data_IF_544533162517
#
_entry.id   IF_544533162517
#
_cell.length_a   1.000
_cell.length_b   1.000
_cell.length_c   1.000
_cell.angle_alpha   90.00
_cell.angle_beta   90.00
_cell.angle_gamma   90.00
#
_symmetry.space_group_name_H-M   'P 1'
#
loop_
_entity.id
_entity.type
_entity.pdbx_description
1 polymer ?
#
# COMPACT_ATOMS: atom_id res chain seq x y z
N UNK A 1 -10.98 -45.50 45.95
CA UNK A 1 -10.82 -45.42 44.71
C UNK A 1 -10.66 -44.04 44.09
N UNK A 2 -9.35 -43.92 44.05
CA UNK A 2 -9.11 -42.19 43.49
C UNK A 2 -9.38 -42.44 41.67
N UNK A 3 -10.69 -41.64 41.69
CA UNK A 3 -10.65 -41.45 40.24
C UNK A 3 -9.50 -40.86 39.21
N UNK A 4 -8.45 -41.48 38.05
CA UNK A 4 -7.49 -40.42 37.68
C UNK A 4 -8.69 -39.68 36.00
N UNK A 5 -8.61 -38.35 36.77
CA UNK A 5 -8.60 -37.47 35.96
C UNK A 5 -7.40 -37.10 34.86
N UNK A 6 -7.18 -37.69 34.10
CA UNK A 6 -6.05 -37.42 32.88
C UNK A 6 -6.29 -36.05 32.04
N UNK A 7 -6.14 -34.83 32.83
CA UNK A 7 -6.28 -34.03 31.31
C UNK A 7 -5.54 -34.64 29.88
N UNK A 8 -5.66 -34.25 28.86
CA UNK A 8 -5.16 -34.26 27.66
C UNK A 8 -5.23 -32.24 27.44
N UNK A 9 -3.70 -32.08 27.41
CA UNK A 9 -3.01 -31.07 27.07
C UNK A 9 -2.69 -31.39 25.66
N UNK A 10 -3.23 -30.50 24.32
CA UNK A 10 -2.70 -29.88 23.35
C UNK A 10 -2.51 -28.54 23.37
N UNK A 11 -1.38 -27.96 22.54
CA UNK A 11 -1.10 -26.63 22.28
C UNK A 11 -2.55 -26.09 22.23
N UNK A 12 -2.35 -24.85 23.40
CA UNK A 12 -3.74 -23.51 23.71
C UNK A 12 -4.78 -24.58 24.19
N UNK A 13 -4.30 -25.51 25.18
CA UNK A 13 -5.44 -26.33 26.35
C UNK A 13 -5.27 -24.91 27.63
N UNK A 14 -6.90 -24.43 27.90
CA UNK A 14 -6.78 -23.71 29.15
C UNK A 14 -7.71 -24.71 29.89
N UNK A 15 -6.95 -24.93 31.39
CA UNK A 15 -7.78 -26.18 32.31
C UNK A 15 -8.03 -25.02 33.63
N UNK A 16 -9.30 -25.80 34.07
CA UNK A 16 -10.52 -25.27 34.73
C UNK A 16 -10.47 -26.22 36.05
N UNK A 17 -10.21 -26.21 36.99
CA UNK A 17 -10.70 -27.20 38.03
C UNK A 17 -11.34 -26.16 39.54
N UNK A 18 -12.32 -26.97 39.82
CA UNK A 18 -13.02 -26.57 41.04
C UNK A 18 -14.47 -27.00 40.38
N UNK A 19 -15.66 -26.87 41.76
CA UNK A 19 -17.09 -27.17 41.64
C UNK A 19 -17.73 -25.64 41.08
N UNK A 20 -18.78 -25.98 40.18
CA UNK A 20 -20.11 -24.95 40.17
C UNK A 20 -18.93 -23.80 38.97
N UNK A 21 -17.95 -24.27 38.05
CA UNK A 21 -17.26 -23.21 36.96
C UNK A 21 -18.96 -22.71 36.03
N UNK A 22 -18.78 -22.06 35.83
CA UNK A 22 -20.01 -21.50 34.99
C UNK A 22 -19.29 -20.83 33.45
N UNK A 23 -18.54 -21.58 32.19
CA UNK A 23 -18.00 -21.46 31.64
C UNK A 23 -18.98 -20.80 30.15
N UNK A 24 -18.83 -19.50 29.58
CA UNK A 24 -19.27 -19.48 28.91
C UNK A 24 -18.44 -18.92 27.61
N UNK A 25 -18.48 -20.29 26.52
CA UNK A 25 -17.28 -19.86 25.43
C UNK A 25 -18.06 -19.09 24.55
N UNK A 26 -17.97 -17.91 24.02
CA UNK A 26 -18.39 -17.39 23.02
C UNK A 26 -17.61 -17.59 22.01
N UNK A 27 -18.10 -19.02 21.34
CA UNK A 27 -17.22 -19.12 19.67
C UNK A 27 -18.19 -17.98 18.78
N UNK A 28 -17.11 -16.85 18.61
CA UNK A 28 -17.13 -16.07 17.40
C UNK A 28 -16.60 -16.85 16.31
N UNK A 29 -17.99 -17.92 15.97
CA UNK A 29 -17.71 -18.44 14.86
C UNK A 29 -17.78 -17.71 13.42
N UNK A 30 -16.32 -18.41 13.32
CA UNK A 30 -15.74 -17.62 11.96
C UNK A 30 -15.79 -16.44 10.97
N UNK A 31 -16.16 -15.28 12.11
CA UNK A 31 -16.44 -14.20 11.65
C UNK A 31 -15.19 -12.69 11.71
N UNK A 32 -13.94 -13.80 11.84
CA UNK A 32 -12.49 -13.12 11.15
C UNK A 32 -13.03 -13.23 9.68
N UNK A 33 -13.15 -12.15 8.79
CA UNK A 33 -13.13 -11.76 7.51
C UNK A 33 -11.76 -12.88 6.97
N UNK A 34 -12.35 -13.71 5.51
CA UNK A 34 -10.97 -14.65 5.57
C UNK A 34 -10.54 -12.99 4.24
N UNK A 35 -9.17 -13.29 5.32
CA UNK A 35 -8.18 -12.40 4.80
C UNK A 35 -8.02 -13.04 3.71
N UNK A 36 -7.50 -12.33 2.35
CA UNK A 36 -7.17 -12.48 1.39
C UNK A 36 -5.56 -12.59 1.27
N UNK A 37 -4.74 -13.75 1.53
CA UNK A 37 -3.13 -13.84 1.78
C UNK A 37 -2.74 -12.65 0.68
N UNK A 38 -3.17 -12.44 -0.20
CA UNK A 38 -2.29 -11.73 -1.61
C UNK A 38 -2.95 -10.96 -2.16
N UNK A 39 -2.43 -9.59 -2.19
CA UNK A 39 -2.63 -8.66 -3.59
C UNK A 39 -1.97 -8.22 -4.82
N UNK A 40 -2.34 -7.56 -5.39
CA UNK A 40 -1.29 -7.28 -6.83
C UNK A 40 -0.29 -5.87 -6.55
N UNK A 41 -0.69 -5.60 -5.33
CA UNK A 41 0.61 -4.44 -4.48
C UNK A 41 1.23 -4.69 -3.72
N UNK A 42 1.38 -6.15 -3.12
CA UNK A 42 2.30 -6.57 -2.62
C UNK A 42 3.16 -7.05 -3.46
N UNK A 43 2.58 -7.78 -4.19
CA UNK A 43 3.54 -8.82 -5.47
C UNK A 43 4.36 -7.88 -6.09
N UNK A 44 3.75 -6.47 -6.93
CA UNK A 44 4.44 -5.96 -6.95
C UNK A 44 5.18 -5.03 -6.13
N UNK A 45 5.19 -4.70 -5.14
CA UNK A 45 6.35 -4.35 -3.98
C UNK A 45 7.64 -4.97 -4.24
N UNK A 46 7.07 -6.52 -3.59
CA UNK A 46 8.19 -7.74 -3.56
C UNK A 46 8.76 -7.80 -4.84
N UNK A 47 8.54 -7.38 -6.37
CA UNK A 47 9.26 -7.12 -7.54
C UNK A 47 10.28 -6.42 -7.23
N UNK A 48 9.74 -4.75 -7.45
CA UNK A 48 10.60 -3.60 -7.49
C UNK A 48 11.71 -3.93 -6.39
N UNK A 49 11.77 -4.35 -5.12
CA UNK A 49 12.72 -4.92 -3.77
C UNK A 49 13.96 -5.53 -4.56
N UNK A 50 13.35 -6.55 -5.14
CA UNK A 50 14.36 -7.33 -5.87
C UNK A 50 14.80 -6.64 -7.03
N UNK A 51 14.32 -5.97 -7.34
CA UNK A 51 15.64 -5.31 -8.77
C UNK A 51 16.87 -4.36 -8.67
N UNK A 52 17.84 -4.45 -8.93
CA UNK A 52 18.58 -3.77 -8.92
C UNK A 52 18.70 -2.79 -9.80
N UNK A 53 18.02 -1.56 -8.64
CA UNK A 53 18.47 -0.31 -9.11
C UNK A 53 19.60 0.76 -9.44
N UNK A 54 19.80 0.83 -9.91
CA UNK A 54 21.21 2.11 -9.92
C UNK A 54 20.56 3.34 -9.69
N UNK A 55 21.14 3.93 -8.64
CA UNK A 55 21.17 5.30 -8.33
C UNK A 55 22.03 5.89 -9.30
N UNK A 56 21.33 7.24 -10.12
CA UNK A 56 21.37 8.36 -10.97
C UNK A 56 21.28 9.34 -10.17
N UNK A 57 22.37 9.91 -9.12
CA UNK A 57 22.09 11.26 -8.92
C UNK A 57 21.63 12.49 -10.34
N UNK A 58 22.10 12.73 -11.75
CA UNK A 58 21.80 12.97 -12.40
C UNK A 58 20.18 13.53 -12.80
N UNK A 59 19.63 12.23 -12.85
CA UNK A 59 18.20 12.35 -13.09
C UNK A 59 17.12 13.03 -12.24
N UNK A 60 16.40 13.44 -12.52
CA UNK A 60 15.50 14.75 -11.74
C UNK A 60 14.19 15.16 -12.34
N UNK A 61 13.51 14.87 -11.44
CA UNK A 61 11.66 15.15 -12.32
C UNK A 61 11.25 16.16 -12.40
N UNK A 62 12.18 17.32 -11.79
CA UNK A 62 12.25 18.39 -11.79
C UNK A 62 12.50 18.55 -13.80
N UNK A 63 12.97 18.52 -14.25
CA UNK A 63 13.34 18.42 -15.56
C UNK A 63 11.93 18.13 -16.49
N UNK A 64 10.88 17.96 -16.17
CA UNK A 64 10.00 17.21 -16.81
C UNK A 64 8.39 18.57 -16.22
N UNK A 65 8.73 18.76 -17.76
CA UNK A 65 7.88 20.38 -16.97
C UNK A 65 6.35 20.09 -17.42
N UNK A 66 5.81 18.42 -18.20
CA UNK A 66 4.12 17.95 -18.22
C UNK A 66 4.09 17.41 -16.24
N UNK A 67 5.13 17.10 -15.27
CA UNK A 67 5.02 16.48 -14.36
C UNK A 67 4.94 18.29 -13.33
N UNK A 68 5.41 18.67 -13.36
CA UNK A 68 5.63 19.88 -12.59
C UNK A 68 4.65 21.02 -12.57
N UNK A 69 3.91 20.89 -14.17
CA UNK A 69 2.54 21.78 -14.28
C UNK A 69 1.40 21.15 -13.30
N UNK A 70 1.61 19.39 -13.72
CA UNK A 70 0.52 18.92 -13.25
C UNK A 70 0.72 18.73 -11.29
N UNK A 71 1.50 19.11 -10.82
CA UNK A 71 1.86 18.89 -9.04
C UNK A 71 1.82 20.14 -8.46
N UNK A 72 2.33 21.48 -9.53
CA UNK A 72 1.51 22.60 -9.11
C UNK A 72 0.52 23.14 -9.18
N UNK A 73 -0.41 22.63 -10.45
CA UNK A 73 -2.14 22.44 -10.24
C UNK A 73 -2.68 21.97 -9.29
N UNK A 74 -2.21 20.67 -8.60
CA UNK A 74 -3.07 19.97 -7.69
C UNK A 74 -2.24 20.31 -6.16
N UNK A 75 -1.59 21.34 -6.32
CA UNK A 75 -1.11 21.83 -5.26
C UNK A 75 0.12 20.89 -4.15
N UNK A 76 0.92 20.23 -4.66
CA UNK A 76 2.01 19.27 -4.74
C UNK A 76 3.28 19.96 -4.41
N UNK A 77 3.96 20.11 -3.07
CA UNK A 77 5.00 20.15 -3.01
C UNK A 77 6.06 19.51 -2.22
N UNK A 78 5.94 18.80 -1.16
CA UNK A 78 6.38 17.88 -0.34
C UNK A 78 6.88 16.98 -1.12
N UNK A 79 5.70 16.22 -1.82
CA UNK A 79 6.03 14.69 -2.70
C UNK A 79 6.76 15.35 -4.04
N UNK A 80 6.79 16.17 -4.42
CA UNK A 80 7.79 16.14 -5.30
C UNK A 80 9.09 15.95 -5.27
N UNK A 81 9.63 16.74 -3.97
CA UNK A 81 11.16 16.21 -3.30
C UNK A 81 11.20 14.89 -3.24
N UNK A 82 10.11 13.96 -2.79
CA UNK A 82 9.80 12.99 -2.58
C UNK A 82 10.71 12.13 -3.45
N UNK A 83 9.47 12.40 -4.63
CA UNK A 83 9.43 11.50 -5.74
C UNK A 83 10.61 11.90 -6.94
N UNK A 84 11.25 13.32 -6.92
CA UNK A 84 12.81 13.01 -7.10
C UNK A 84 14.19 12.55 -6.64
N UNK A 85 13.67 12.05 -5.49
CA UNK A 85 14.88 11.25 -4.54
C UNK A 85 13.99 9.91 -4.95
N UNK A 86 13.35 8.94 -5.66
CA UNK A 86 13.05 7.72 -5.62
C UNK A 86 13.35 7.61 -7.44
N UNK A 87 13.46 9.07 -8.57
CA UNK A 87 13.18 8.97 -9.69
C UNK A 87 14.32 8.01 -10.66
N UNK A 88 15.40 7.52 -10.31
CA UNK A 88 15.89 6.49 -10.73
C UNK A 88 15.48 5.12 -11.05
N UNK A 89 14.32 4.79 -10.38
CA UNK A 89 13.62 3.50 -9.96
C UNK A 89 12.51 4.10 -11.10
N UNK A 90 12.41 4.80 -11.19
CA UNK A 90 10.85 5.03 -11.95
C UNK A 90 10.70 4.53 -13.67
N UNK A 91 11.94 3.93 -14.47
CA UNK A 91 12.18 3.44 -15.71
C UNK A 91 11.93 2.11 -15.74
N UNK A 92 12.53 1.44 -14.29
CA UNK A 92 12.75 0.24 -14.23
C UNK A 92 11.23 -0.30 -13.46
N UNK A 93 10.93 0.65 -12.89
CA UNK A 93 9.13 0.35 -12.37
C UNK A 93 8.11 0.06 -13.29
N UNK A 94 8.93 1.32 -14.50
CA UNK A 94 7.75 1.97 -15.62
C UNK A 94 7.67 0.27 -16.46
N UNK A 95 8.68 -0.87 -16.48
CA UNK A 95 8.89 -1.47 -17.56
C UNK A 95 8.14 -2.68 -16.77
N UNK A 96 8.55 -2.71 -15.39
CA UNK A 96 7.80 -3.92 -14.23
C UNK A 96 6.10 -3.83 -14.54
N UNK A 97 5.55 -2.83 -14.53
CA UNK A 97 4.61 -2.21 -14.71
C UNK A 97 3.92 -2.76 -15.86
N UNK A 98 4.30 -2.41 -16.59
CA UNK A 98 3.55 -2.88 -18.25
C UNK A 98 3.64 -3.57 -18.52
N UNK A 99 5.05 -4.76 -17.83
CA UNK A 99 4.80 -6.25 -17.89
C UNK A 99 3.67 -6.99 -16.69
N UNK A 100 3.58 -6.33 -16.16
CA UNK A 100 2.42 -7.18 -15.22
C UNK A 100 1.26 -7.53 -15.36
N UNK A 101 0.96 -8.71 -15.59
CA UNK A 101 -0.38 -9.26 -16.11
C UNK A 101 -1.86 -8.76 -15.24
N UNK A 102 -1.69 -8.12 -13.96
CA UNK A 102 -2.87 -7.66 -12.91
C UNK A 102 -2.57 -6.11 -12.69
N UNK A 103 -1.80 -5.39 -13.75
CA UNK A 103 -1.50 -4.39 -13.76
C UNK A 103 -2.87 -3.53 -13.67
N UNK A 104 -3.83 -3.44 -14.64
CA UNK A 104 -4.85 -2.70 -14.28
C UNK A 104 -6.09 -3.23 -13.00
N UNK A 105 -5.90 -4.39 -12.75
CA UNK A 105 -6.48 -4.26 -11.28
C UNK A 105 -5.83 -3.11 -10.21
N UNK A 106 -4.66 -3.86 -10.10
CA UNK A 106 -3.72 -2.61 -8.97
C UNK A 106 -4.03 -1.72 -9.21
N UNK A 107 -3.65 -0.71 -10.45
CA UNK A 107 -4.20 0.71 -10.88
C UNK A 107 -5.75 1.00 -10.67
N UNK A 108 -6.65 -0.42 -10.62
CA UNK A 108 -7.93 0.52 -10.49
C UNK A 108 -8.05 0.72 -8.84
N UNK A 109 -7.53 -0.18 -7.94
CA UNK A 109 -7.58 0.06 -6.61
C UNK A 109 -7.30 1.27 -6.41
N UNK A 110 -5.60 1.17 -6.67
CA UNK A 110 -5.45 2.66 -6.15
C UNK A 110 -5.86 4.10 -6.63
N UNK A 111 -6.68 4.03 -7.58
CA UNK A 111 -7.60 4.84 -7.98
C UNK A 111 -9.33 5.07 -7.16
N UNK A 112 -9.39 4.21 -7.04
CA UNK A 112 -10.45 3.44 -5.65
C UNK A 112 -10.19 4.45 -4.30
N UNK A 113 -8.67 4.49 -3.76
CA UNK A 113 -8.25 4.71 -2.99
C UNK A 113 -7.91 6.16 -3.50
N UNK A 114 -7.43 6.63 -4.32
CA UNK A 114 -7.56 7.69 -4.46
C UNK A 114 -8.65 8.88 -4.57
N UNK A 115 -9.82 8.22 -5.01
CA UNK A 115 -11.03 8.91 -5.36
C UNK A 115 -11.85 9.25 -4.24
N UNK A 116 -11.07 8.58 -2.78
CA UNK A 116 -12.11 8.06 -1.63
C UNK A 116 -11.48 9.20 -1.06
N UNK A 117 -10.17 9.75 -1.23
CA UNK A 117 -9.31 10.66 -0.08
C UNK A 117 -9.58 12.11 -0.85
N UNK A 118 -9.76 11.97 -2.07
CA UNK A 118 -9.97 13.33 -2.72
C UNK A 118 -11.29 14.12 -2.81
N UNK A 119 -12.47 12.88 -2.09
CA UNK A 119 -13.56 13.66 -2.15
C UNK A 119 -13.26 14.29 -0.21
N UNK A 120 -12.55 13.71 0.47
CA UNK A 120 -12.65 14.59 1.66
C UNK A 120 -11.78 15.56 1.45
N UNK A 121 -10.88 15.47 0.26
CA UNK A 121 -9.94 16.79 0.19
C UNK A 121 -10.89 18.00 -0.36
N UNK A 122 -11.48 17.42 -1.16
CA UNK A 122 -12.54 18.73 -1.74
C UNK A 122 -13.46 19.16 -0.37
N UNK A 123 -14.34 18.29 0.34
CA UNK A 123 -14.68 18.69 1.53
C UNK A 123 -13.93 19.93 2.94
N UNK A 124 -12.89 19.32 3.03
CA UNK A 124 -11.77 19.98 4.16
C UNK A 124 -10.89 21.19 3.18
N UNK A 125 -10.71 21.36 2.10
CA UNK A 125 -10.20 22.27 1.25
C UNK A 125 -8.49 22.01 1.58
N UNK A 126 -7.94 20.36 1.46
CA UNK A 126 -6.53 19.98 1.43
C UNK A 126 -5.76 19.83 0.25
N UNK A 127 -4.86 20.13 0.55
CA UNK A 127 -3.70 20.51 -0.87
C UNK A 127 -3.32 18.87 -1.18
N UNK A 128 -2.72 18.50 -2.16
CA UNK A 128 -2.09 17.54 -2.93
C UNK A 128 -1.63 16.78 -2.19
N UNK A 129 -1.16 17.35 -1.47
CA UNK A 129 0.45 16.29 -0.78
C UNK A 129 -0.15 15.68 0.96
N UNK A 130 -1.59 15.77 0.99
CA UNK A 130 -2.35 15.26 1.87
C UNK A 130 -2.91 14.09 1.00
N UNK A 131 -3.34 14.07 -0.60
CA UNK A 131 -3.80 13.18 -0.98
C UNK A 131 -3.10 11.98 -1.25
N UNK A 132 -1.47 12.37 -1.36
CA UNK A 132 -0.66 11.67 -1.78
C UNK A 132 -0.34 10.70 -0.58
N UNK A 133 0.08 11.78 0.82
CA UNK A 133 -0.04 10.96 2.17
C UNK A 133 -0.98 9.80 2.32
N UNK A 134 -2.25 10.25 2.00
CA UNK A 134 -3.41 9.59 2.63
C UNK A 134 -3.10 8.19 1.20
N UNK A 135 -3.09 7.73 0.44
CA UNK A 135 -2.94 6.78 -0.48
C UNK A 135 -1.58 5.88 -0.08
N UNK A 136 -0.31 6.36 -0.27
CA UNK A 136 0.59 5.77 0.88
C UNK A 136 0.43 5.53 1.72
N UNK A 137 -0.05 5.77 2.87
CA UNK A 137 -0.50 5.08 4.23
C UNK A 137 -1.32 4.06 4.15
N UNK A 138 -2.31 3.58 2.68
CA UNK A 138 -3.41 2.67 2.92
C UNK A 138 -2.90 1.82 1.97
N UNK A 139 -2.02 2.01 1.47
CA UNK A 139 -1.31 0.98 0.38
C UNK A 139 0.23 0.32 1.32
N UNK A 140 0.78 1.07 2.27
CA UNK A 140 1.48 0.59 3.40
C UNK A 140 1.17 -0.53 3.95
N UNK A 141 -0.25 0.27 4.64
CA UNK A 141 -1.46 -0.85 5.59
C UNK A 141 -1.25 -2.28 4.90
N UNK A 142 -2.21 -2.01 3.51
CA UNK A 142 -1.92 -3.18 2.75
C UNK A 142 -1.21 -4.26 2.53
N UNK A 143 0.31 -3.74 2.47
CA UNK A 143 1.51 -4.30 2.29
C UNK A 143 1.79 -5.63 3.71
N UNK A 144 1.90 -4.35 4.88
CA UNK A 144 2.25 -4.88 6.00
C UNK A 144 1.38 -5.88 6.27
N UNK A 145 -0.21 -5.90 6.29
CA UNK A 145 -1.07 -6.48 6.28
C UNK A 145 -0.73 -8.00 6.02
N UNK A 146 -0.39 -7.83 4.42
CA UNK A 146 -0.40 -8.96 3.48
C UNK A 146 1.27 -9.67 4.13
N UNK A 147 2.48 -9.21 4.48
CA UNK A 147 3.40 -9.61 4.89
C UNK A 147 3.67 -9.92 6.66
N UNK A 148 2.54 -9.83 7.61
CA UNK A 148 2.36 -10.50 8.55
C UNK A 148 1.82 -12.00 8.14
N UNK A 149 1.11 -12.11 7.02
CA UNK A 149 0.14 -13.15 6.93
C UNK A 149 1.13 -13.96 5.89
N UNK A 150 1.91 -13.64 5.13
CA UNK A 150 2.80 -14.40 4.59
C UNK A 150 4.41 -14.68 4.58
N UNK A 151 4.51 -14.60 6.05
CA UNK A 151 6.14 -15.04 6.46
C UNK A 151 7.28 -14.23 5.69
N UNK A 152 6.96 -13.73 4.76
CA UNK A 152 7.64 -12.52 3.60
C UNK A 152 8.87 -11.36 4.36
N UNK A 153 9.90 -11.21 4.39
CA UNK A 153 10.66 -10.33 5.03
C UNK A 153 10.81 -9.25 4.02
N UNK A 154 9.83 -8.04 3.48
CA UNK A 154 10.14 -7.14 3.10
C UNK A 154 10.87 -6.19 4.36
N UNK A 155 11.87 -5.22 3.72
CA UNK A 155 12.17 -4.01 4.92
C UNK A 155 11.55 -2.86 4.55
N UNK A 156 11.19 -2.25 5.40
CA UNK A 156 9.95 -1.18 5.67
C UNK A 156 10.75 -0.02 4.60
N UNK A 157 11.92 -0.11 4.61
CA UNK A 157 12.27 0.69 3.49
C UNK A 157 12.31 0.58 1.88
N UNK A 158 11.97 -0.86 1.67
CA UNK A 158 12.46 -1.48 0.22
C UNK A 158 10.27 -1.28 0.23
N UNK A 159 9.55 -1.48 1.24
CA UNK A 159 8.23 -0.94 0.97
C UNK A 159 7.94 0.15 0.94
N UNK A 160 8.40 1.37 1.49
CA UNK A 160 8.62 2.49 0.78
C UNK A 160 8.79 2.93 -0.09
N UNK A 161 9.87 2.74 -0.65
CA UNK A 161 10.86 3.13 -1.69
C UNK A 161 10.19 2.20 -2.68
N UNK A 162 9.28 1.03 -2.91
CA UNK A 162 8.25 0.48 -4.06
C UNK A 162 7.04 1.11 -3.80
N UNK A 163 6.38 1.81 -2.65
CA UNK A 163 5.34 2.58 -2.88
C UNK A 163 5.35 4.28 -3.64
N UNK A 164 6.82 4.33 -3.17
CA UNK A 164 6.67 5.98 -3.68
C UNK A 164 6.59 5.64 -5.01
N UNK A 165 7.63 4.88 -5.92
CA UNK A 165 7.47 4.45 -7.02
C UNK A 165 6.08 4.32 -7.76
N UNK A 166 5.58 3.00 -7.12
CA UNK A 166 4.32 3.09 -7.98
C UNK A 166 3.06 4.45 -7.89
N UNK A 167 3.00 4.79 -6.44
CA UNK A 167 2.29 5.80 -6.40
C UNK A 167 2.85 6.96 -7.66
N UNK A 168 4.05 7.36 -7.96
CA UNK A 168 4.82 8.06 -8.72
C UNK A 168 4.25 7.50 -10.09
N UNK A 169 4.42 6.16 -10.64
CA UNK A 169 3.92 5.29 -11.81
C UNK A 169 2.25 6.19 -12.18
N UNK A 170 1.27 5.88 -11.03
CA UNK A 170 0.27 5.67 -11.40
C UNK A 170 0.03 7.44 -11.45
N UNK A 171 0.45 8.24 -10.86
CA UNK A 171 0.47 9.61 -10.77
C UNK A 171 0.38 10.15 -12.33
N UNK A 172 1.73 9.76 -12.70
CA UNK A 172 2.44 10.87 -13.95
C UNK A 172 1.56 10.46 -14.54
N UNK A 173 1.45 8.62 -15.51
CA UNK A 173 0.98 8.19 -16.31
C UNK A 173 -0.38 7.44 -16.64
N UNK A 174 -1.08 6.94 -15.09
CA UNK A 174 -2.73 7.23 -14.77
C UNK A 174 -3.35 8.61 -14.79
N UNK A 175 -4.52 8.62 -15.06
CA UNK A 175 -5.72 10.20 -14.48
C UNK A 175 -5.97 10.16 -13.31
N UNK A 176 -4.89 10.12 -12.18
CA UNK A 176 -5.44 10.50 -11.24
C UNK A 176 -5.36 11.67 -10.65
N UNK A 177 -4.20 13.06 -11.07
CA UNK A 177 -4.79 13.93 -10.93
C UNK A 177 -5.71 14.84 -11.92
N UNK A 178 -5.87 15.85 -11.08
CA UNK A 178 -6.69 16.61 -12.20
C UNK A 178 -5.86 16.99 -13.13
N UNK A 179 -6.64 17.31 -14.38
CA UNK A 179 -5.65 17.71 -15.56
C UNK A 179 -5.65 18.64 -15.74
N UNK A 180 -4.66 19.67 -15.80
CA UNK A 180 -4.72 20.86 -16.23
C UNK A 180 -5.49 20.90 -17.04
N UNK A 181 -6.44 22.19 -17.22
CA UNK A 181 -7.02 22.53 -18.34
C UNK A 181 -5.61 23.17 -19.41
N UNK A 182 -6.22 22.72 -20.24
CA UNK A 182 -5.29 23.19 -21.67
C UNK A 182 -6.52 23.86 -22.26
N UNK A 183 -5.80 25.47 -22.35
CA UNK A 183 -6.61 26.03 -22.75
C UNK A 183 -6.97 25.90 -24.82
N UNK A 184 -8.36 25.72 -25.21
CA UNK A 184 -8.66 25.29 -26.27
C UNK A 184 -8.05 26.13 -27.16
N UNK A 185 -7.09 26.96 -27.45
CA UNK A 185 -6.50 27.84 -29.25
C UNK A 185 -7.36 27.16 -30.12
#
# INVERSE_FOLDING_TARGET
MALNNTARSGDNGTSIVGDKNNLNTFNFGSKTPKILKRSAIFDVCKIIAELDIDYDDEYSIQKNSDWMEKFEYNKVDLYVEIFDNYSDGYDEVSKVLQGYLKKTIMVKKIRTVYLEVERVREKENLDGDYVIKQVFQRLKEEVCYNSYINENDLLDEEVDEAIYLIIFYVFTKCKLLKPVPKDEE
#
